data_IF_912098471140
#
_entry.id   IF_912098471140
#
_cell.length_a   1.000
_cell.length_b   1.000
_cell.length_c   1.000
_cell.angle_alpha   90.00
_cell.angle_beta   90.00
_cell.angle_gamma   90.00
#
_symmetry.space_group_name_H-M   'P 1'
#
loop_
_entity.id
_entity.type
_entity.pdbx_description
1 polymer ?
#
# COMPACT_ATOMS: atom_id res chain seq x y z
N UNK A 1 -20.33 4.58 -9.92
CA UNK A 1 -19.25 3.73 -10.88
C UNK A 1 -19.88 2.54 -10.55
N UNK A 2 -20.35 1.96 -11.20
CA UNK A 2 -20.83 0.49 -10.98
C UNK A 2 -19.48 -0.55 -11.02
N UNK A 3 -19.70 -1.38 -9.71
CA UNK A 3 -18.86 -2.56 -9.05
C UNK A 3 -18.29 -3.13 -10.73
N UNK A 4 -19.12 -4.22 -11.50
CA UNK A 4 -18.77 -4.30 -12.89
C UNK A 4 -17.91 -3.31 -13.58
N UNK A 5 -17.57 -1.97 -13.92
CA UNK A 5 -17.08 -1.17 -14.49
C UNK A 5 -15.42 -0.87 -13.44
N UNK A 6 -15.48 -0.90 -12.21
CA UNK A 6 -14.32 -1.09 -11.35
C UNK A 6 -13.57 -2.46 -11.79
N UNK A 7 -14.41 -3.78 -11.61
CA UNK A 7 -13.82 -4.58 -12.15
C UNK A 7 -13.17 -5.04 -13.73
N UNK A 8 -13.54 -4.37 -14.39
CA UNK A 8 -13.03 -4.44 -15.70
C UNK A 8 -11.92 -3.68 -15.30
N UNK A 9 -12.09 -2.31 -15.09
CA UNK A 9 -10.81 -1.56 -15.13
C UNK A 9 -9.82 -2.19 -14.39
N UNK A 10 -10.08 -3.24 -13.73
CA UNK A 10 -8.77 -3.88 -12.45
C UNK A 10 -8.17 -5.31 -13.83
N UNK A 11 -9.18 -5.36 -14.35
CA UNK A 11 -8.31 -6.73 -15.09
C UNK A 11 -7.71 -5.94 -16.82
N UNK A 12 -7.92 -5.03 -16.85
CA UNK A 12 -7.36 -3.93 -17.65
C UNK A 12 -6.12 -3.50 -17.15
N UNK A 13 -5.75 -3.17 -16.17
CA UNK A 13 -4.71 -2.82 -15.40
C UNK A 13 -4.08 -3.96 -15.46
N UNK A 14 -4.07 -5.10 -15.10
CA UNK A 14 -4.00 -6.44 -14.72
C UNK A 14 -2.44 -6.75 -16.19
N UNK A 15 -3.70 -6.47 -16.83
CA UNK A 15 -3.46 -7.10 -18.51
C UNK A 15 -2.24 -5.96 -19.07
N UNK A 16 -2.69 -4.65 -19.01
CA UNK A 16 -2.42 -3.72 -19.34
C UNK A 16 -1.08 -3.08 -19.28
N UNK A 17 -1.16 -3.24 -17.79
CA UNK A 17 0.33 -2.39 -17.11
C UNK A 17 0.92 -3.45 -16.81
N UNK A 18 0.65 -4.74 -16.10
CA UNK A 18 1.05 -6.19 -15.36
C UNK A 18 1.87 -7.47 -16.45
N UNK A 19 1.33 -7.06 -17.67
CA UNK A 19 1.22 -8.27 -18.30
C UNK A 19 0.33 -9.48 -18.14
N UNK A 20 0.01 -9.54 -17.06
CA UNK A 20 -0.58 -11.15 -16.38
C UNK A 20 -2.36 -11.13 -17.33
N UNK A 21 -2.34 -12.33 -18.00
CA UNK A 21 -3.71 -12.55 -18.58
C UNK A 21 -4.62 -12.99 -17.63
N UNK A 22 -5.06 -13.20 -16.63
CA UNK A 22 -5.64 -13.77 -15.75
C UNK A 22 -5.36 -13.56 -13.98
N UNK A 23 -5.64 -13.44 -13.02
CA UNK A 23 -5.74 -13.29 -11.46
C UNK A 23 -4.89 -14.48 -11.45
N UNK A 24 -4.33 -14.93 -10.30
CA UNK A 24 -3.79 -16.46 -9.60
C UNK A 24 -4.21 -16.44 -8.14
N UNK A 25 -4.90 -17.66 -7.90
CA UNK A 25 -5.07 -17.87 -6.29
C UNK A 25 -6.01 -17.30 -5.98
N UNK A 26 -6.27 -15.93 -4.98
CA UNK A 26 -7.41 -15.17 -4.41
C UNK A 26 -7.63 -14.00 -5.06
N UNK A 27 -6.52 -13.54 -5.57
CA UNK A 27 -6.32 -12.13 -6.25
C UNK A 27 -7.54 -11.27 -6.31
N UNK A 28 -8.72 -11.85 -7.33
CA UNK A 28 -9.67 -11.35 -7.73
C UNK A 28 -10.70 -10.89 -6.66
N UNK A 29 -11.13 -11.88 -5.87
CA UNK A 29 -11.48 -11.83 -4.62
C UNK A 29 -11.22 -10.45 -3.79
N UNK A 30 -9.96 -10.18 -3.30
CA UNK A 30 -8.98 -9.32 -2.36
C UNK A 30 -9.28 -8.19 -3.42
N UNK A 31 -8.97 -7.78 -4.47
CA UNK A 31 -9.17 -6.60 -5.36
C UNK A 31 -10.25 -6.53 -5.46
N UNK A 32 -11.36 -6.79 -5.77
CA UNK A 32 -12.79 -6.67 -5.48
C UNK A 32 -13.09 -6.18 -4.13
N UNK A 33 -12.52 -6.72 -3.05
CA UNK A 33 -13.14 -6.61 -1.35
C UNK A 33 -12.23 -4.46 -1.53
N UNK A 34 -11.24 -4.98 -1.96
CA UNK A 34 -11.06 -3.27 -1.57
C UNK A 34 -11.30 -2.32 -2.70
N UNK A 35 -11.71 -2.60 -3.64
CA UNK A 35 -12.28 -1.93 -4.51
C UNK A 35 -13.73 -1.76 -3.86
N UNK A 36 -14.15 -2.58 -3.45
CA UNK A 36 -15.92 -2.23 -2.74
C UNK A 36 -15.87 -1.16 -1.60
N UNK A 37 -14.47 -0.75 -1.10
CA UNK A 37 -14.52 -0.15 0.23
C UNK A 37 -13.99 -1.06 1.33
N UNK A 38 -14.36 -1.76 1.36
CA UNK A 38 -13.91 -3.03 2.87
C UNK A 38 -12.56 -3.03 3.27
N UNK A 39 -12.50 -2.90 4.84
CA UNK A 39 -11.49 -3.51 5.43
C UNK A 39 -10.93 -4.87 4.87
N UNK A 40 -9.73 -5.55 4.69
CA UNK A 40 -9.37 -6.91 4.22
C UNK A 40 -8.44 -7.19 4.74
N UNK A 41 -8.20 -8.59 5.24
CA UNK A 41 -7.17 -9.09 6.03
C UNK A 41 -6.85 -10.23 4.75
N UNK A 42 -5.79 -10.30 4.47
CA UNK A 42 -5.27 -11.43 3.15
C UNK A 42 -4.47 -12.26 3.94
N UNK A 43 -4.53 -13.50 3.98
CA UNK A 43 -3.88 -14.46 3.89
C UNK A 43 -2.77 -15.09 2.93
N UNK A 44 -1.93 -14.82 2.35
CA UNK A 44 -1.39 -15.28 1.20
C UNK A 44 0.01 -15.89 1.21
N UNK A 45 0.33 -17.47 0.54
CA UNK A 45 1.76 -17.53 1.12
C UNK A 45 2.33 -16.51 -0.09
N UNK A 46 3.84 -16.39 0.77
CA UNK A 46 4.77 -15.83 -0.29
C UNK A 46 4.86 -16.68 -1.91
N UNK A 47 4.87 -15.56 -2.64
CA UNK A 47 5.13 -15.25 -4.03
C UNK A 47 3.69 -15.46 -4.71
N UNK A 48 2.52 -15.48 -4.03
CA UNK A 48 1.34 -15.73 -4.75
C UNK A 48 0.95 -13.92 -5.24
N UNK A 49 1.54 -12.98 -5.02
CA UNK A 49 1.64 -11.64 -6.05
C UNK A 49 0.68 -11.01 -4.91
N UNK A 50 1.21 -11.08 -3.83
CA UNK A 50 0.32 -10.08 -2.78
C UNK A 50 0.10 -8.50 -3.34
N UNK A 51 1.45 -7.87 -3.64
CA UNK A 51 1.68 -6.76 -4.26
C UNK A 51 0.53 -6.79 -5.34
N UNK A 52 -0.26 -7.24 -6.46
CA UNK A 52 -0.85 -6.82 -7.07
C UNK A 52 -2.25 -6.45 -6.55
N UNK A 53 -2.66 -7.69 -5.11
CA UNK A 53 -3.67 -7.07 -4.64
C UNK A 53 -4.27 -5.60 -4.09
N UNK A 54 -3.11 -4.67 -3.97
CA UNK A 54 -3.23 -3.34 -3.34
C UNK A 54 -2.76 -2.56 -4.68
N UNK A 55 -1.99 -2.83 -5.62
CA UNK A 55 -1.55 -2.25 -6.59
C UNK A 55 -2.01 -1.48 -7.71
N UNK A 56 -3.19 -2.75 -7.98
CA UNK A 56 -4.08 -2.09 -9.24
C UNK A 56 -5.52 -1.60 -8.51
N UNK A 57 -5.74 -2.00 -7.14
CA UNK A 57 -6.87 -1.05 -6.55
C UNK A 57 -6.13 0.48 -6.54
N UNK A 58 -4.85 0.88 -6.28
CA UNK A 58 -4.13 2.17 -6.44
C UNK A 58 -3.66 3.04 -7.33
N UNK A 59 -4.03 1.96 -8.44
CA UNK A 59 -3.65 2.66 -9.83
C UNK A 59 -5.31 3.19 -10.23
N UNK A 60 -6.05 2.45 -9.98
CA UNK A 60 -7.45 2.82 -10.05
C UNK A 60 -8.11 4.06 -9.84
N UNK A 61 -7.64 4.10 -8.41
CA UNK A 61 -7.99 4.96 -7.12
C UNK A 61 -7.84 6.43 -7.81
N UNK A 62 -8.78 7.41 -7.44
CA UNK A 62 -8.20 8.97 -7.61
C UNK A 62 -7.36 9.77 -6.21
N UNK A 63 -7.76 8.70 -5.23
CA UNK A 63 -7.34 8.74 -4.11
C UNK A 63 -5.65 8.39 -3.89
N UNK A 64 -5.28 8.50 -3.15
CA UNK A 64 -3.28 7.97 -2.35
C UNK A 64 -3.35 6.93 -1.49
N UNK A 65 -2.24 6.04 -2.01
CA UNK A 65 -2.28 4.88 -0.98
C UNK A 65 -0.64 4.98 -0.60
N UNK A 66 -1.10 4.39 1.16
CA UNK A 66 0.39 4.10 2.17
C UNK A 66 0.41 2.98 1.67
N UNK A 67 1.52 2.57 1.82
CA UNK A 67 1.92 1.15 2.03
C UNK A 67 2.98 1.12 2.83
N UNK A 68 2.67 0.12 4.41
CA UNK A 68 3.73 0.54 5.39
C UNK A 68 4.00 -0.94 5.40
N UNK A 69 6.06 -1.22 5.31
CA UNK A 69 6.09 -2.25 5.17
C UNK A 69 7.54 -2.50 5.80
N UNK A 70 7.96 -3.20 6.78
CA UNK A 70 8.87 -3.67 7.69
C UNK A 70 10.38 -4.06 7.33
N UNK A 71 10.47 -3.51 5.94
CA UNK A 71 11.90 -4.35 5.14
C UNK A 71 12.30 -3.21 3.98
N UNK A 72 13.40 -2.41 4.20
CA UNK A 72 13.75 -1.85 3.44
C UNK A 72 13.69 -1.92 1.81
N UNK A 73 14.93 -2.82 1.87
CA UNK A 73 14.74 -4.18 0.41
C UNK A 73 13.65 -3.96 -0.37
N UNK A 74 12.59 -4.64 0.72
CA UNK A 74 11.30 -5.04 0.09
C UNK A 74 10.43 -3.53 -0.50
N UNK A 75 10.78 -2.27 0.16
CA UNK A 75 9.75 -1.29 -1.16
C UNK A 75 11.28 -0.76 -1.64
N UNK A 76 12.28 -0.83 -1.76
CA UNK A 76 13.05 -0.40 -3.02
C UNK A 76 12.65 -1.47 -4.07
N UNK A 77 12.47 -3.07 -3.85
CA UNK A 77 12.00 -3.87 -4.78
C UNK A 77 11.13 -3.11 -5.65
N UNK A 78 9.44 -3.23 -4.58
CA UNK A 78 8.45 -2.77 -4.91
C UNK A 78 8.42 -1.62 -5.79
N UNK A 79 9.13 -0.36 -5.25
CA UNK A 79 9.19 0.65 -6.23
C UNK A 79 9.75 0.69 -7.25
N UNK A 80 10.87 -0.19 -7.72
CA UNK A 80 11.21 -0.32 -8.89
C UNK A 80 10.92 -1.62 -10.02
N UNK A 81 10.24 -2.50 -9.36
CA UNK A 81 9.28 -3.41 -9.92
C UNK A 81 8.01 -2.08 -10.71
N UNK A 82 7.45 -1.24 -9.83
CA UNK A 82 6.19 -0.42 -10.38
C UNK A 82 6.98 0.45 -11.49
N UNK A 83 8.24 1.19 -11.03
CA UNK A 83 8.73 2.13 -12.48
C UNK A 83 8.91 1.34 -13.82
N UNK A 84 9.19 0.05 -13.69
CA UNK A 84 9.23 -1.03 -15.01
C UNK A 84 8.24 -1.06 -15.29
N UNK A 85 6.97 -1.33 -14.69
CA UNK A 85 5.73 -1.26 -15.39
C UNK A 85 4.98 0.76 -15.64
N UNK A 86 6.46 1.50 -15.56
CA UNK A 86 5.34 2.67 -15.76
C UNK A 86 4.64 3.53 -14.87
N UNK A 87 4.90 2.88 -13.81
CA UNK A 87 3.86 3.42 -12.54
C UNK A 87 4.75 4.11 -11.39
N UNK A 88 4.65 5.30 -10.96
CA UNK A 88 5.64 5.97 -10.62
C UNK A 88 5.10 6.07 -8.98
N UNK A 89 6.19 5.71 -8.16
CA UNK A 89 6.32 5.48 -6.93
C UNK A 89 7.04 6.17 -5.62
N UNK A 90 6.83 6.74 -4.52
CA UNK A 90 7.40 7.16 -3.40
C UNK A 90 7.78 6.19 -2.55
N UNK A 91 8.97 6.30 -2.27
CA UNK A 91 9.70 5.92 -0.44
C UNK A 91 10.27 7.12 0.40
N UNK A 92 10.07 6.34 1.06
CA UNK A 92 10.49 7.32 2.55
C UNK A 92 10.89 6.17 3.49
N UNK A 93 12.66 5.89 3.92
CA UNK A 93 12.99 5.26 5.10
C UNK A 93 13.99 5.58 5.59
N UNK A 94 14.70 4.82 6.43
CA UNK A 94 16.19 5.95 7.40
C UNK A 94 16.92 6.03 6.22
N UNK A 95 17.83 5.14 5.80
CA UNK A 95 18.88 5.15 4.36
C UNK A 95 19.00 5.99 3.35
N UNK A 96 17.70 6.63 3.33
CA UNK A 96 18.11 7.92 2.59
C UNK A 96 18.30 9.75 3.05
N UNK A 97 19.08 10.26 1.85
CA UNK A 97 19.33 11.86 3.37
C UNK A 97 18.17 12.19 3.15
N UNK A 98 18.32 13.09 3.47
CA UNK A 98 17.28 14.72 4.16
C UNK A 98 16.77 14.95 2.65
N UNK A 99 17.29 15.45 1.88
CA UNK A 99 16.98 15.44 0.30
C UNK A 99 16.02 14.96 -0.47
N UNK A 100 16.27 13.46 -0.47
CA UNK A 100 15.81 12.43 -1.28
C UNK A 100 14.44 12.37 -0.56
N UNK A 101 14.38 12.23 0.97
CA UNK A 101 13.16 12.42 1.50
C UNK A 101 12.10 13.23 1.44
N UNK A 102 12.49 14.16 1.25
CA UNK A 102 11.85 15.54 1.50
C UNK A 102 11.47 15.56 -0.77
N UNK A 103 12.21 15.34 -1.25
CA UNK A 103 11.78 15.28 -2.77
C UNK A 103 10.87 14.24 -2.86
N UNK A 104 10.88 13.04 -2.73
CA UNK A 104 9.60 11.84 -2.34
C UNK A 104 8.59 12.86 -1.32
N UNK A 105 8.28 12.73 -0.58
CA UNK A 105 7.42 13.30 -0.09
C UNK A 105 6.53 14.31 -0.94
N UNK A 106 7.37 15.60 -1.62
CA UNK A 106 7.14 16.16 -2.58
C UNK A 106 6.31 15.52 -3.48
N UNK A 107 7.02 14.87 -4.35
CA UNK A 107 6.10 14.21 -5.17
C UNK A 107 4.97 13.71 -4.97
N UNK A 108 5.07 12.52 -3.73
CA UNK A 108 3.72 12.30 -3.08
C UNK A 108 2.33 13.18 -3.07
N UNK A 109 3.10 14.06 -2.06
CA UNK A 109 2.25 15.40 -1.87
C UNK A 109 1.28 16.09 -3.29
N UNK A 110 1.72 16.67 -4.30
CA UNK A 110 1.43 16.84 -5.06
C UNK A 110 1.06 15.94 -6.38
N UNK A 111 0.61 14.74 -6.05
CA UNK A 111 0.20 13.70 -6.78
C UNK A 111 0.68 13.48 -7.80
N UNK A 112 2.20 14.10 -8.22
CA UNK A 112 3.13 13.30 -9.36
C UNK A 112 3.13 11.99 -8.72
N UNK A 113 3.15 11.23 -7.86
CA UNK A 113 2.86 9.70 -6.81
C UNK A 113 2.11 9.17 -6.13
N UNK A 114 1.02 8.09 -6.79
CA UNK A 114 -0.19 8.30 -6.28
C UNK A 114 -0.23 6.71 -4.88
N UNK A 115 1.33 6.09 -4.68
CA UNK A 115 1.59 5.16 -3.73
C UNK A 115 2.95 5.95 -3.32
N UNK A 116 2.99 5.74 -1.74
CA UNK A 116 3.91 5.75 -0.78
C UNK A 116 3.87 4.40 0.02
N UNK A 117 5.46 3.87 -0.40
CA UNK A 117 6.12 3.52 0.44
C UNK A 117 6.84 3.64 2.10
N UNK A 118 5.87 3.12 2.99
CA UNK A 118 6.78 3.95 4.72
C UNK A 118 7.33 2.49 5.61
N UNK A 119 8.68 3.15 6.45
CA UNK A 119 8.24 2.39 7.54
C UNK A 119 7.31 2.78 8.35
N UNK A 120 7.00 1.73 9.29
CA UNK A 120 6.01 1.47 10.84
C UNK A 120 6.63 2.76 11.63
N UNK A 121 7.79 2.89 11.82
CA UNK A 121 7.76 3.82 12.87
C UNK A 121 8.17 5.30 12.23
N UNK A 122 7.94 5.72 10.59
CA UNK A 122 7.59 6.87 10.01
C UNK A 122 6.50 7.28 9.79
N UNK A 123 5.03 6.03 9.30
CA UNK A 123 3.87 6.83 9.60
C UNK A 123 3.93 7.02 10.78
N UNK A 124 4.06 6.57 11.82
CA UNK A 124 3.17 6.78 13.07
C UNK A 124 3.79 8.13 13.71
N UNK A 125 5.05 8.93 13.38
CA UNK A 125 5.38 9.87 13.66
C UNK A 125 4.78 11.05 13.75
N UNK A 126 4.45 11.39 14.85
CA UNK A 126 3.47 12.86 14.66
C UNK A 126 3.13 13.97 14.22
N UNK A 127 4.54 14.53 13.33
CA UNK A 127 4.39 15.38 12.85
C UNK A 127 4.50 14.97 11.23
N UNK A 128 4.33 13.64 10.94
CA UNK A 128 3.96 13.02 9.56
C UNK A 128 2.59 13.08 9.51
N UNK A 129 2.25 11.81 11.08
CA UNK A 129 0.47 12.09 10.68
C UNK A 129 -0.08 13.18 10.35
N UNK A 130 0.46 14.49 10.86
CA UNK A 130 -0.21 15.88 10.62
C UNK A 130 -0.16 15.78 9.26
N UNK A 131 0.65 15.92 8.61
CA UNK A 131 1.04 15.84 7.32
C UNK A 131 0.12 15.18 6.60
N UNK A 132 0.17 13.98 6.60
CA UNK A 132 -1.13 12.65 6.07
C UNK A 132 -2.55 13.06 6.17
N UNK A 133 -2.63 13.51 7.51
CA UNK A 133 -4.32 14.25 7.50
C UNK A 133 -4.55 15.20 6.44
N UNK A 134 -3.81 15.59 5.75
CA UNK A 134 -4.34 16.56 4.91
C UNK A 134 -3.99 16.58 3.49
N UNK A 135 -4.25 14.83 3.16
CA UNK A 135 -3.88 14.47 1.92
C UNK A 135 -5.43 13.55 2.15
N UNK A 136 -5.88 13.15 0.98
CA UNK A 136 -7.01 12.82 0.43
C UNK A 136 -6.80 10.79 0.43
N UNK A 137 -6.01 10.52 1.33
CA UNK A 137 -5.66 8.91 1.50
C UNK A 137 -6.77 7.89 1.40
N UNK A 138 -6.77 7.23 0.25
CA UNK A 138 -7.96 6.38 0.35
C UNK A 138 -7.85 4.66 0.91
N UNK A 139 -6.38 4.53 0.56
CA UNK A 139 -5.99 2.78 1.30
C UNK A 139 -4.76 3.02 1.65
N UNK A 140 -4.75 2.21 3.09
CA UNK A 140 -3.31 2.00 3.96
C UNK A 140 -3.60 0.58 3.67
N UNK A 141 -2.01 0.25 3.05
CA UNK A 141 -1.63 -1.38 3.08
C UNK A 141 -0.79 -1.42 4.30
N UNK A 142 -1.15 -2.52 4.83
CA UNK A 142 0.22 -2.91 5.95
C UNK A 142 0.49 -4.26 5.91
N UNK A 143 1.81 -4.50 5.11
CA UNK A 143 2.79 -5.94 4.72
C UNK A 143 2.95 -6.19 5.76
N UNK A 144 2.86 -7.71 5.83
CA UNK A 144 3.57 -8.59 6.76
C UNK A 144 2.91 -8.24 8.39
N UNK A 145 1.54 -7.70 8.33
CA UNK A 145 0.70 -7.73 9.39
C UNK A 145 0.61 -8.96 10.66
N UNK A 146 1.87 -9.86 10.57
CA UNK A 146 1.87 -10.63 11.73
C UNK A 146 3.02 -10.55 12.82
N UNK A 147 3.54 -9.42 12.47
CA UNK A 147 4.79 -8.27 12.95
C UNK A 147 3.40 -7.86 14.11
N UNK A 148 2.49 -7.91 14.35
CA UNK A 148 1.52 -7.09 15.12
C UNK A 148 1.23 -8.33 16.02
N UNK A 149 2.05 -9.73 16.37
CA UNK A 149 2.25 -10.16 17.39
C UNK A 149 2.93 -10.63 18.00
N UNK A 150 2.63 -10.03 19.25
CA UNK A 150 3.57 -10.25 20.29
C UNK A 150 4.40 -11.77 21.07
N UNK A 151 4.19 -12.39 20.39
CA UNK A 151 4.44 -13.82 20.28
C UNK A 151 5.03 -14.83 18.97
N UNK A 152 4.96 -13.89 18.21
CA UNK A 152 5.80 -13.97 17.17
C UNK A 152 7.54 -13.58 16.81
N UNK A 153 8.61 -14.53 16.56
CA UNK A 153 10.04 -13.91 16.04
C UNK A 153 10.19 -12.70 16.04
N UNK A 154 9.01 -12.00 14.94
CA UNK A 154 9.13 -11.14 13.80
C UNK A 154 8.26 -9.74 14.64
N UNK A 155 8.07 -9.81 16.26
CA UNK A 155 7.59 -8.70 16.71
C UNK A 155 8.21 -7.29 16.55
N UNK A 156 7.36 -6.44 16.26
CA UNK A 156 7.79 -4.72 15.91
C UNK A 156 6.99 -4.32 16.91
N UNK A 157 6.77 -3.21 17.81
CA UNK A 157 6.00 -2.46 18.43
C UNK A 157 5.51 -1.55 18.14
N UNK A 158 5.92 -1.17 16.87
CA UNK A 158 5.37 -0.08 15.97
C UNK A 158 4.26 -0.30 15.49
N UNK A 159 4.01 -1.81 15.12
CA UNK A 159 2.64 -2.31 14.20
C UNK A 159 1.96 -2.13 15.30
N UNK A 160 1.60 -2.46 16.52
CA UNK A 160 0.97 -1.99 17.49
C UNK A 160 0.01 -0.53 17.48
N UNK A 161 0.52 0.24 17.24
CA UNK A 161 -0.06 1.62 16.44
C UNK A 161 -0.56 1.81 15.33
N UNK A 162 -0.46 1.38 14.53
CA UNK A 162 -1.35 0.98 13.23
C UNK A 162 -2.53 1.09 13.58
N UNK A 163 -3.03 0.35 14.44
CA UNK A 163 -4.60 0.11 15.11
C UNK A 163 -5.23 1.23 15.38
N UNK A 164 -4.70 2.42 15.40
CA UNK A 164 -5.07 3.94 15.25
C UNK A 164 -5.37 4.41 14.12
N UNK A 165 -4.85 4.10 12.98
CA UNK A 165 -5.09 4.72 11.78
C UNK A 165 -6.64 4.45 11.13
N UNK A 166 -7.41 3.29 11.71
CA UNK A 166 -8.46 3.60 11.71
C UNK A 166 -9.42 4.47 11.91
N UNK A 167 -9.35 4.97 13.43
CA UNK A 167 -9.96 6.27 13.95
C UNK A 167 -8.95 7.46 13.39
N UNK A 168 -7.79 7.58 12.88
CA UNK A 168 -7.30 8.62 12.48
C UNK A 168 -7.99 9.03 10.90
N UNK A 169 -7.69 8.12 10.06
CA UNK A 169 -8.63 8.16 8.74
C UNK A 169 -9.25 7.02 8.78
N UNK A 170 -10.83 7.85 9.32
CA UNK A 170 -11.99 6.91 9.10
C UNK A 170 -12.58 6.66 7.84
N UNK A 171 -12.01 7.52 6.63
CA UNK A 171 -12.74 7.54 5.20
C UNK A 171 -11.93 6.98 4.33
N UNK A 172 -10.85 6.19 5.19
CA UNK A 172 -9.32 5.30 4.05
C UNK A 172 -9.72 3.97 4.49
N UNK A 173 -9.44 3.15 3.74
CA UNK A 173 -9.64 1.52 3.77
C UNK A 173 -8.09 0.76 4.39
N UNK A 174 -8.13 -0.23 5.17
CA UNK A 174 -7.28 -0.74 5.19
C UNK A 174 -7.24 -2.15 4.98
N UNK A 175 -6.50 -2.54 4.40
CA UNK A 175 -5.82 -3.92 3.69
C UNK A 175 -4.42 -4.47 4.66
N UNK A 176 -4.92 -5.33 5.32
CA UNK A 176 -3.40 -6.26 5.92
C UNK A 176 -3.16 -7.28 5.10
N UNK A 177 -1.51 -7.72 5.23
CA UNK A 177 -1.28 -8.93 4.38
C UNK A 177 -0.04 -9.62 5.17
N UNK A 178 -0.62 -11.16 5.19
CA UNK A 178 0.12 -12.16 5.88
C UNK A 178 0.68 -13.40 5.03
N UNK A 179 1.75 -13.98 5.44
CA UNK A 179 1.41 -15.06 4.83
C UNK A 179 1.20 -16.62 6.03
#
# INVERSE_FOLDING_TARGET
MLITELKKKALDVLNNTFGYSSYRYKQEKIINSVLLGNHTLAIMPTGAGKSLCYQIPAIISSKKTVVISPLISLMDDQVSALKECGIQAAKIHSDMTYDERSSSWNNFKNGKEKIIYLSPEKIMSEDFLNQLKTLDIGLFVIDEIHCVSKWGHNFRPDYNQLSQLKSLFPNSNIIGFTA
#
